data_IF_464803352934
#
_entry.id   IF_464803352934
#
_cell.length_a   1.000
_cell.length_b   1.000
_cell.length_c   1.000
_cell.angle_alpha   90.00
_cell.angle_beta   90.00
_cell.angle_gamma   90.00
#
_symmetry.space_group_name_H-M   'P 1'
#
loop_
_entity.id
_entity.type
_entity.pdbx_description
1 polymer ?
#
# COMPACT_ATOMS: atom_id res chain seq x y z
N UNK A 1 -2.28 -10.41 -3.08
CA UNK A 1 -1.45 -8.88 -3.10
C UNK A 1 0.03 -9.71 -3.28
N UNK A 2 0.52 -9.63 -4.81
CA UNK A 2 2.27 -9.76 -4.77
C UNK A 2 3.00 -9.19 -3.95
N UNK A 3 4.38 -9.33 -3.38
CA UNK A 3 5.40 -8.06 -3.05
C UNK A 3 5.83 -7.47 -4.06
N UNK A 4 5.50 -5.92 -3.87
CA UNK A 4 5.83 -4.88 -4.65
C UNK A 4 4.74 -4.75 -5.54
N UNK A 5 3.62 -5.42 -5.07
CA UNK A 5 2.66 -4.67 -5.86
C UNK A 5 1.92 -3.69 -5.78
N UNK A 6 1.48 -2.46 -6.25
CA UNK A 6 0.99 -0.96 -6.03
C UNK A 6 -0.55 -1.15 -6.38
N UNK A 7 -0.95 -0.94 -4.82
CA UNK A 7 -3.17 -0.41 -5.02
C UNK A 7 -3.38 0.24 -4.38
N UNK A 8 -4.66 0.53 -4.75
CA UNK A 8 -5.31 1.77 -4.68
C UNK A 8 -5.79 1.75 -3.02
N UNK A 9 -5.36 2.38 -1.99
CA UNK A 9 -6.35 2.62 -0.63
C UNK A 9 -7.78 2.22 -0.60
N UNK A 10 -7.79 1.21 0.19
CA UNK A 10 -9.24 0.82 0.58
C UNK A 10 -10.14 1.78 1.25
N UNK A 11 -9.79 2.72 1.69
CA UNK A 11 -9.76 3.60 2.81
C UNK A 11 -10.30 5.23 2.24
N UNK A 12 -11.42 5.11 1.98
CA UNK A 12 -11.78 6.29 1.46
C UNK A 12 -11.57 7.90 1.75
N UNK A 13 -11.16 8.25 2.71
CA UNK A 13 -11.00 9.05 3.43
C UNK A 13 -9.74 9.48 3.49
N UNK A 14 -9.18 8.19 3.70
CA UNK A 14 -7.70 8.04 3.41
C UNK A 14 -6.66 8.52 2.01
N UNK A 15 -7.87 8.11 0.91
CA UNK A 15 -7.34 8.25 -0.74
C UNK A 15 -6.84 9.71 -0.87
N UNK A 16 -7.29 10.85 -0.17
CA UNK A 16 -6.62 12.21 -0.43
C UNK A 16 -4.94 12.29 0.04
N UNK A 17 -4.71 11.60 0.90
CA UNK A 17 -3.71 12.22 1.61
C UNK A 17 -2.63 10.98 1.47
N UNK A 18 -3.07 9.43 1.24
CA UNK A 18 -2.24 8.17 0.63
C UNK A 18 -3.49 7.53 -0.44
N UNK A 19 -3.09 7.76 -1.60
CA UNK A 19 -3.77 7.24 -2.91
C UNK A 19 -3.35 5.84 -2.92
N UNK A 20 -2.23 5.59 -2.78
CA UNK A 20 -1.46 4.17 -2.72
C UNK A 20 -1.12 3.52 -1.61
N UNK A 21 -1.24 1.82 -2.07
CA UNK A 21 -0.14 1.50 -0.27
C UNK A 21 0.73 0.20 -1.53
N UNK A 22 1.81 0.36 -1.25
CA UNK A 22 2.82 -1.12 -1.66
C UNK A 22 2.72 -2.00 -0.79
N UNK A 23 2.83 -3.10 -1.30
CA UNK A 23 3.09 -4.38 -0.96
C UNK A 23 4.72 -4.39 -0.43
N UNK A 24 5.34 -5.19 0.73
CA UNK A 24 6.66 -5.26 0.76
C UNK A 24 6.63 -6.27 1.88
N UNK A 25 5.81 -7.09 2.03
CA UNK A 25 5.45 -8.09 2.65
C UNK A 25 6.25 -9.13 1.88
N UNK A 26 7.12 -10.19 3.03
CA UNK A 26 7.61 -11.30 2.10
C UNK A 26 7.00 -12.38 1.57
N UNK A 27 7.09 -13.19 0.94
CA UNK A 27 6.22 -14.22 0.09
C UNK A 27 5.89 -15.14 1.24
N UNK A 28 7.29 -15.50 1.69
CA UNK A 28 6.82 -16.54 2.82
C UNK A 28 5.97 -16.44 3.96
N UNK A 29 5.40 -15.29 4.19
CA UNK A 29 4.18 -14.87 5.11
C UNK A 29 2.97 -14.46 4.13
N UNK A 30 3.09 -15.23 3.05
CA UNK A 30 1.79 -14.88 2.25
C UNK A 30 0.33 -15.25 2.87
N UNK A 31 0.07 -16.18 3.85
CA UNK A 31 -0.84 -16.97 4.59
C UNK A 31 -1.68 -16.20 5.58
N UNK A 32 -1.08 -15.24 6.17
CA UNK A 32 -1.40 -14.24 6.73
C UNK A 32 -2.42 -13.31 6.23
N UNK A 33 -3.55 -13.10 6.97
CA UNK A 33 -4.56 -12.13 6.74
C UNK A 33 -4.48 -10.55 6.82
N UNK A 34 -3.27 -10.04 6.80
CA UNK A 34 -2.60 -9.06 6.99
C UNK A 34 -1.70 -8.50 6.40
N UNK A 35 -1.41 -7.58 6.04
CA UNK A 35 -0.11 -7.30 4.78
C UNK A 35 0.66 -6.27 6.02
N UNK A 36 2.20 -6.25 5.32
CA UNK A 36 3.29 -5.16 5.67
C UNK A 36 3.23 -3.93 4.23
N UNK A 37 2.58 -2.88 4.52
CA UNK A 37 2.48 -2.23 3.31
C UNK A 37 3.26 -0.62 3.53
N UNK A 38 4.03 0.24 2.75
CA UNK A 38 4.41 1.37 2.60
C UNK A 38 2.92 2.19 2.27
N UNK A 39 2.93 3.23 3.09
CA UNK A 39 1.71 4.37 2.40
C UNK A 39 2.40 5.29 1.27
N UNK A 40 1.68 5.43 -0.16
CA UNK A 40 2.48 6.16 -1.01
C UNK A 40 1.72 7.00 -1.41
N UNK A 41 2.66 8.49 -1.38
CA UNK A 41 1.37 10.03 -1.33
C UNK A 41 2.24 10.39 -2.91
N UNK A 42 1.44 11.65 -3.40
CA UNK A 42 1.89 12.53 -4.20
C UNK A 42 2.81 13.69 -3.67
N UNK A 43 3.90 13.24 -4.40
CA UNK A 43 4.50 14.11 -4.91
C UNK A 43 4.57 15.72 -4.89
N UNK A 44 3.92 16.49 -4.08
CA UNK A 44 4.22 18.14 -4.01
C UNK A 44 5.36 18.45 -4.57
N UNK A 45 4.96 19.16 -5.95
CA UNK A 45 6.22 19.88 -6.35
C UNK A 45 6.21 21.51 -5.45
N UNK A 46 7.53 21.55 -5.29
CA UNK A 46 7.07 23.15 -5.00
C UNK A 46 7.77 23.66 -6.21
#
# INVERSE_FOLDING_TARGET
MARFDVYFTPIADDRKHTPFWLDVQANHLQTLGTRVVIPLRWLSAK
#
